data_IF_285244155193
#
_entry.id   IF_285244155193
#
_cell.length_a   1.000
_cell.length_b   1.000
_cell.length_c   1.000
_cell.angle_alpha   90.00
_cell.angle_beta   90.00
_cell.angle_gamma   90.00
#
_symmetry.space_group_name_H-M   'P 1'
#
loop_
_entity.id
_entity.type
_entity.pdbx_description
1 polymer ?
#
# COMPACT_ATOMS: atom_id res chain seq x y z
N UNK A 1 35.67 10.07 -13.02
CA UNK A 1 36.09 9.02 -11.68
C UNK A 1 34.07 9.03 -11.29
N UNK A 2 33.78 8.05 -11.27
CA UNK A 2 32.53 7.61 -10.56
C UNK A 2 32.48 7.44 -9.25
N UNK A 3 31.35 8.20 -8.37
CA UNK A 3 31.53 8.43 -7.09
C UNK A 3 30.94 6.86 -6.32
N UNK A 4 31.51 6.25 -5.52
CA UNK A 4 30.74 5.02 -5.51
C UNK A 4 30.01 4.95 -4.43
N UNK A 5 28.77 4.25 -4.79
CA UNK A 5 27.19 4.14 -4.15
C UNK A 5 27.40 3.91 -2.69
N UNK A 6 26.95 4.29 -2.03
CA UNK A 6 27.15 4.55 -0.43
C UNK A 6 25.77 3.48 0.02
N UNK A 7 24.61 3.97 -0.31
CA UNK A 7 22.92 3.78 0.14
C UNK A 7 22.11 3.77 -1.17
N UNK A 8 21.13 3.22 -0.97
CA UNK A 8 19.80 2.75 -1.83
C UNK A 8 18.90 4.00 -0.41
N UNK A 9 17.70 4.49 -1.22
CA UNK A 9 16.55 4.34 -0.63
C UNK A 9 15.58 3.88 -1.07
N UNK A 10 14.82 3.26 -0.89
CA UNK A 10 13.41 2.67 -1.42
C UNK A 10 12.28 3.15 -0.97
N UNK A 11 11.35 3.17 -1.81
CA UNK A 11 9.59 3.26 -1.32
C UNK A 11 9.30 1.98 -0.64
N UNK A 12 7.93 2.15 -0.12
CA UNK A 12 7.83 0.90 0.57
C UNK A 12 6.63 0.37 -0.13
N UNK A 13 5.75 0.42 -0.30
CA UNK A 13 4.33 0.06 -0.78
C UNK A 13 4.78 0.07 -2.13
N UNK A 14 4.41 -1.56 -2.50
CA UNK A 14 4.69 -1.71 -3.95
C UNK A 14 6.11 -2.03 -5.01
N UNK A 15 7.06 -1.82 -3.97
CA UNK A 15 8.35 -1.50 -3.72
C UNK A 15 8.76 -2.48 -2.72
N UNK A 16 9.12 -2.30 -1.79
CA UNK A 16 9.35 -3.26 -0.60
C UNK A 16 8.42 -4.45 -0.44
N UNK A 17 7.01 -3.90 -0.20
CA UNK A 17 6.17 -4.73 0.13
C UNK A 17 4.76 -5.00 -1.00
N UNK A 18 4.79 -6.54 -1.24
CA UNK A 18 3.47 -6.94 -1.90
C UNK A 18 2.22 -6.41 -1.51
N UNK A 19 2.02 -4.67 -1.25
CA UNK A 19 1.26 -4.29 -0.19
C UNK A 19 -0.69 -3.64 -1.14
N UNK A 20 0.12 -4.20 -2.53
CA UNK A 20 -1.00 -3.05 -3.03
C UNK A 20 -2.51 -3.61 -3.91
N UNK A 21 -2.35 -5.00 -3.43
CA UNK A 21 -3.67 -5.88 -3.65
C UNK A 21 -4.41 -5.74 -2.27
N UNK A 22 -3.84 -5.15 -0.84
CA UNK A 22 -4.59 -5.38 0.11
C UNK A 22 -4.87 -3.85 0.31
N UNK A 23 -4.52 -3.21 0.04
CA UNK A 23 -5.06 -1.54 -0.45
C UNK A 23 -6.56 -1.11 -1.66
N UNK A 24 -6.13 -1.70 -2.79
CA UNK A 24 -6.80 -1.58 -3.65
C UNK A 24 -8.14 -2.87 -3.14
N UNK A 25 -8.01 -3.57 -2.93
CA UNK A 25 -9.09 -4.92 -2.46
C UNK A 25 -10.07 -4.35 -1.03
N UNK A 26 -9.40 -3.77 -0.18
CA UNK A 26 -9.88 -2.92 0.88
C UNK A 26 -10.76 -1.64 0.44
N UNK A 27 -10.40 -1.34 -0.65
CA UNK A 27 -11.12 0.10 -1.22
C UNK A 27 -12.65 -0.56 -1.75
N UNK A 28 -12.38 -1.52 -2.53
CA UNK A 28 -13.82 -2.62 -3.01
C UNK A 28 -14.60 -2.82 -1.65
N UNK A 29 -13.99 -3.27 -1.10
CA UNK A 29 -14.85 -4.01 0.17
C UNK A 29 -15.22 -2.77 1.43
N UNK A 30 -14.97 -1.89 1.20
CA UNK A 30 -15.31 -0.20 1.70
C UNK A 30 -16.56 -0.11 1.06
N UNK A 31 -16.43 -0.15 -0.17
CA UNK A 31 -17.64 0.76 -1.09
C UNK A 31 -18.52 -0.19 -1.02
N UNK A 32 -18.37 -1.45 -1.21
CA UNK A 32 -19.40 -3.28 -0.89
C UNK A 32 -20.38 -2.74 0.47
N UNK A 33 -19.67 -2.47 1.60
CA UNK A 33 -20.23 -2.57 2.97
C UNK A 33 -21.09 -1.24 2.96
N UNK A 34 -20.10 -0.38 2.46
CA UNK A 34 -21.10 0.91 2.54
C UNK A 34 -22.54 1.11 1.27
N UNK A 35 -22.41 0.09 0.72
CA UNK A 35 -23.66 -0.06 -0.49
C UNK A 35 -23.24 1.18 -1.83
N UNK A 36 -22.26 1.34 -1.71
CA UNK A 36 -21.71 2.72 -2.92
C UNK A 36 -21.52 2.07 -4.04
N UNK A 37 -22.22 2.49 -5.15
CA UNK A 37 -21.76 1.55 -7.22
C UNK A 37 -20.37 2.52 -6.91
N UNK A 38 -19.43 1.36 -7.70
CA UNK A 38 -18.29 1.58 -7.94
C UNK A 38 -18.09 1.08 -9.57
N UNK A 39 -17.12 1.57 -10.15
CA UNK A 39 -16.79 0.85 -11.20
C UNK A 39 -15.73 -0.44 -11.16
N UNK A 40 -16.36 -1.66 -11.35
CA UNK A 40 -15.91 -3.02 -11.87
C UNK A 40 -14.99 -3.00 -12.83
N UNK A 41 -14.82 -2.62 -13.95
CA UNK A 41 -14.08 -2.51 -14.80
C UNK A 41 -12.92 -2.35 -14.64
N UNK A 42 -12.29 -0.87 -13.77
CA UNK A 42 -11.27 -0.29 -13.47
C UNK A 42 -10.25 -1.77 -12.30
N UNK A 43 -9.03 -1.95 -13.14
CA UNK A 43 -8.13 -2.76 -12.52
C UNK A 43 -7.16 -2.26 -11.82
N UNK A 44 -6.67 -2.95 -10.61
CA UNK A 44 -5.82 -2.67 -9.95
C UNK A 44 -4.37 -2.02 -10.39
N UNK A 45 -3.83 -2.72 -11.36
CA UNK A 45 -3.19 -2.22 -11.79
C UNK A 45 -3.24 -0.46 -12.73
N UNK A 46 -4.34 -0.19 -12.56
CA UNK A 46 -4.54 1.31 -13.47
C UNK A 46 -4.57 2.02 -12.31
N UNK A 47 -4.39 1.58 -10.81
CA UNK A 47 -4.36 2.37 -9.59
C UNK A 47 -3.25 2.74 -9.06
N UNK A 48 -1.77 2.05 -9.28
CA UNK A 48 -0.89 1.84 -8.67
C UNK A 48 -0.54 3.74 -8.89
N UNK A 49 0.06 3.82 -7.60
CA UNK A 49 0.55 5.52 -7.53
C UNK A 49 -0.42 6.68 -7.48
N UNK A 50 -1.86 5.64 -7.29
CA UNK A 50 -2.84 7.17 -7.14
C UNK A 50 -3.09 7.05 -5.84
N UNK A 51 -3.37 8.31 -4.97
CA UNK A 51 -3.46 8.47 -3.70
C UNK A 51 -4.99 8.22 -3.38
N UNK A 52 -5.02 7.31 -2.07
CA UNK A 52 -6.52 6.76 -1.65
C UNK A 52 -7.51 7.71 -2.14
N UNK A 53 -7.56 8.96 -1.74
CA UNK A 53 -8.55 9.91 -1.74
C UNK A 53 -9.44 9.98 -4.14
N UNK A 54 -8.35 10.68 -4.67
CA UNK A 54 -8.53 9.85 -5.98
C UNK A 54 -8.42 8.65 -6.49
N UNK A 55 -8.44 7.99 -5.54
CA UNK A 55 -8.78 5.85 -5.81
C UNK A 55 -10.32 6.40 -5.79
N UNK A 56 -10.96 7.11 -4.83
CA UNK A 56 -12.50 6.95 -4.54
C UNK A 56 -12.81 7.16 -6.09
N UNK A 57 -12.51 8.94 -5.63
CA UNK A 57 -13.45 9.33 -6.56
C UNK A 57 -13.06 9.08 -8.13
N UNK A 58 -12.42 7.79 -8.56
CA UNK A 58 -12.17 6.96 -9.54
C UNK A 58 -13.06 6.09 -9.86
N UNK A 59 -13.50 5.47 -8.40
CA UNK A 59 -14.12 3.99 -8.37
C UNK A 59 -15.89 4.60 -8.63
N UNK A 60 -15.74 5.17 -7.41
CA UNK A 60 -17.33 5.42 -7.25
C UNK A 60 -17.79 6.44 -8.78
N UNK A 61 -19.26 5.77 -8.92
CA UNK A 61 -20.10 6.04 -9.86
C UNK A 61 -21.20 7.19 -9.53
N UNK A 62 -21.38 7.15 -8.09
CA UNK A 62 -22.52 7.95 -7.34
C UNK A 62 -21.75 9.19 -7.75
N UNK A 63 -22.70 10.34 -7.94
CA UNK A 63 -22.53 11.99 -7.60
C UNK A 63 -22.18 12.61 -6.74
N UNK A 64 -23.48 11.82 -5.36
CA UNK A 64 -23.61 11.95 -4.10
C UNK A 64 -23.01 10.96 -3.42
N UNK A 65 -21.97 11.27 -2.86
CA UNK A 65 -21.48 10.23 -1.54
C UNK A 65 -20.98 11.46 -0.45
N UNK A 66 -20.73 10.82 0.38
CA UNK A 66 -19.27 11.63 1.75
C UNK A 66 -18.14 11.09 1.28
N UNK A 67 -17.10 11.44 0.87
CA UNK A 67 -15.80 11.29 1.29
C UNK A 67 -15.14 11.13 2.16
N UNK A 68 -15.36 12.16 3.14
CA UNK A 68 -14.74 12.10 4.71
C UNK A 68 -15.48 10.55 5.28
N UNK A 69 -16.59 10.27 5.14
CA UNK A 69 -16.99 9.17 5.42
C UNK A 69 -16.48 7.91 5.04
N UNK A 70 -16.48 7.65 3.79
CA UNK A 70 -15.87 6.67 2.93
C UNK A 70 -14.24 6.30 3.52
N UNK A 71 -13.93 7.65 3.78
CA UNK A 71 -12.02 7.35 3.65
C UNK A 71 -11.88 6.89 5.20
N UNK A 72 -13.02 7.54 6.33
CA UNK A 72 -13.08 6.86 7.59
C UNK A 72 -13.47 5.59 7.52
N UNK A 73 -14.19 4.57 6.84
CA UNK A 73 -14.42 3.69 6.80
C UNK A 73 -13.22 2.53 6.55
N UNK A 74 -12.58 3.22 5.45
CA UNK A 74 -11.86 2.57 4.64
C UNK A 74 -10.33 2.36 5.68
N UNK A 75 -9.80 3.54 6.15
CA UNK A 75 -9.36 3.25 7.10
C UNK A 75 -9.37 2.16 8.51
N UNK A 76 -10.43 2.23 8.94
CA UNK A 76 -10.97 0.75 9.90
C UNK A 76 -10.88 -0.29 8.91
N UNK A 77 -11.12 -0.02 8.07
CA UNK A 77 -11.07 -1.48 6.84
C UNK A 77 -9.65 -1.79 6.71
N UNK A 78 -9.24 -0.84 6.12
CA UNK A 78 -7.27 -1.28 6.03
C UNK A 78 -6.98 -1.94 7.48
N UNK A 79 -6.83 -1.15 8.67
CA UNK A 79 -6.54 -1.65 9.70
C UNK A 79 -6.79 -3.33 10.20
N UNK A 80 -7.90 -3.76 9.87
CA UNK A 80 -8.48 -5.09 9.31
C UNK A 80 -7.85 -5.89 8.90
N UNK A 81 -7.87 -5.40 7.90
CA UNK A 81 -7.05 -6.12 6.66
C UNK A 81 -5.67 -6.52 6.77
N UNK A 82 -5.13 -5.53 7.09
CA UNK A 82 -3.42 -5.53 7.62
C UNK A 82 -3.27 -6.75 9.04
N UNK A 83 -3.70 -6.57 10.06
CA UNK A 83 -3.99 -7.42 10.72
C UNK A 83 -4.39 -8.81 10.80
N UNK A 84 -5.34 -8.79 9.65
CA UNK A 84 -5.34 -10.71 8.92
C UNK A 84 -4.25 -10.56 8.12
N UNK A 85 -3.64 -10.08 7.23
CA UNK A 85 -2.47 -10.49 6.03
C UNK A 85 -1.68 -9.34 5.96
N UNK A 86 -0.58 -9.97 6.74
CA UNK A 86 0.45 -8.95 6.74
C UNK A 86 1.19 -9.18 5.36
N UNK A 87 1.51 -7.72 4.51
CA UNK A 87 2.36 -7.95 3.20
C UNK A 87 3.43 -9.07 3.23
N UNK A 88 3.80 -9.34 2.45
CA UNK A 88 5.06 -10.32 1.69
C UNK A 88 6.28 -9.13 1.23
N UNK A 89 7.21 -9.30 1.55
CA UNK A 89 8.79 -8.61 1.31
C UNK A 89 8.84 -9.43 -0.39
N UNK A 90 8.73 -8.45 -0.99
CA UNK A 90 9.39 -9.87 -2.56
C UNK A 90 10.40 -10.12 -1.77
N UNK A 91 10.83 -11.14 -2.51
CA UNK A 91 11.43 -12.35 -2.18
C UNK A 91 13.19 -11.79 -2.78
N UNK A 92 13.22 -11.56 -4.32
CA UNK A 92 14.66 -11.31 -3.89
C UNK A 92 15.13 -10.14 -3.40
N UNK A 93 14.83 -8.66 -3.27
CA UNK A 93 14.63 -8.02 -2.50
C UNK A 93 14.93 -8.00 -0.88
N UNK A 94 14.28 -8.98 0.02
CA UNK A 94 14.59 -9.39 1.00
C UNK A 94 15.79 -9.93 1.12
N UNK A 95 16.17 -10.87 0.05
CA UNK A 95 17.68 -11.13 -0.18
C UNK A 95 18.93 -10.55 -0.52
N UNK A 96 18.03 -9.26 -1.09
CA UNK A 96 19.52 -8.45 -1.36
C UNK A 96 20.00 -7.67 -0.03
N UNK A 97 18.58 -7.29 0.12
CA UNK A 97 18.86 -6.29 1.98
C UNK A 97 19.74 -7.54 2.90
N UNK A 98 19.62 -8.23 2.90
CA UNK A 98 20.28 -9.46 3.71
C UNK A 98 21.63 -9.03 3.89
N UNK A 99 22.00 -9.41 2.23
CA UNK A 99 23.20 -9.55 1.64
C UNK A 99 24.20 -8.90 1.49
N UNK A 100 23.46 -7.02 1.20
CA UNK A 100 24.19 -5.74 0.52
C UNK A 100 25.25 -5.22 1.83
N UNK A 101 26.32 -4.75 1.44
CA UNK A 101 26.91 -3.75 2.55
C UNK A 101 26.46 -2.36 2.42
N UNK A 102 25.63 -1.89 1.24
CA UNK A 102 24.88 -0.64 1.20
C UNK A 102 24.14 0.02 3.19
N UNK A 103 23.79 0.75 2.84
CA UNK A 103 23.03 1.48 4.03
C UNK A 103 21.79 1.35 2.68
N UNK A 104 20.66 0.68 3.68
CA UNK A 104 19.42 1.02 2.93
C UNK A 104 18.36 1.65 4.19
N UNK A 105 17.88 3.06 3.50
CA UNK A 105 16.78 3.76 3.81
C UNK A 105 15.79 3.40 3.31
N UNK A 106 14.32 3.47 3.94
CA UNK A 106 12.78 3.83 3.32
C UNK A 106 12.04 5.19 3.20
N UNK A 107 12.00 5.71 2.49
CA UNK A 107 11.11 6.64 1.67
C UNK A 107 10.01 6.59 1.32
N UNK A 108 8.86 7.06 2.38
CA UNK A 108 7.39 6.64 2.41
C UNK A 108 6.21 7.28 3.01
N UNK A 109 5.23 7.49 2.10
CA UNK A 109 4.36 8.42 2.21
C UNK A 109 2.77 7.16 3.89
N UNK A 110 3.73 5.79 4.42
CA UNK A 110 3.31 5.16 5.03
C UNK A 110 3.76 5.60 5.94
N UNK A 111 2.73 4.88 7.52
CA UNK A 111 3.12 5.34 8.74
C UNK A 111 4.41 4.34 9.17
N UNK A 112 5.20 5.22 10.16
CA UNK A 112 6.69 4.01 10.26
C UNK A 112 6.15 3.58 11.22
N UNK A 113 5.25 3.06 11.93
CA UNK A 113 4.68 1.86 12.61
C UNK A 113 4.46 0.29 11.74
N UNK A 114 3.57 1.17 10.53
CA UNK A 114 3.04 0.38 9.94
C UNK A 114 4.22 -0.83 9.01
N UNK A 115 5.44 0.30 8.61
CA UNK A 115 6.50 0.03 7.66
C UNK A 115 7.72 -0.56 8.97
N UNK A 116 7.57 -0.28 9.83
CA UNK A 116 8.32 -2.04 11.21
C UNK A 116 7.70 -2.93 11.64
N UNK A 117 6.06 -2.79 11.57
CA UNK A 117 5.63 -3.80 12.00
C UNK A 117 5.63 -5.13 10.43
N UNK A 118 5.61 -4.70 9.24
CA UNK A 118 5.82 -5.53 8.12
C UNK A 118 7.02 -6.23 8.02
N UNK A 119 7.80 -4.96 8.46
CA UNK A 119 9.48 -5.73 8.44
C UNK A 119 9.88 -6.69 9.39
N UNK A 120 9.11 -6.36 10.74
CA UNK A 120 9.50 -7.24 12.03
C UNK A 120 8.88 -8.84 11.46
N UNK A 121 7.73 -9.19 10.78
CA UNK A 121 6.68 -9.90 10.64
C UNK A 121 7.75 -11.02 9.05
N UNK A 122 8.57 -10.27 8.73
CA UNK A 122 9.12 -10.92 7.48
C UNK A 122 10.57 -10.86 7.79
N UNK A 123 11.14 -10.82 9.40
CA UNK A 123 12.38 -10.87 9.59
C UNK A 123 13.51 -9.84 8.83
N UNK A 124 13.16 -8.77 9.10
CA UNK A 124 14.14 -7.74 8.52
C UNK A 124 13.96 -6.75 9.84
#
# INVERSE_FOLDING_TARGET
MYKKIKGILFDFDGVIAESEQIWFGTALVTLKKMGIKYDRSIKQKSTIGIISEHLFQKLILEEDYNLTQVMRNYKKELKIAFDRQSPKIYPHLKKFIRSTNLKIGIVSNAHTNYIIKVLKKNNL
#
